data_IF_286623336826
#
_entry.id   IF_286623336826
#
_cell.length_a   1.000
_cell.length_b   1.000
_cell.length_c   1.000
_cell.angle_alpha   90.00
_cell.angle_beta   90.00
_cell.angle_gamma   90.00
#
_symmetry.space_group_name_H-M   'P 1'
#
loop_
_entity.id
_entity.type
_entity.pdbx_description
1 polymer ?
#
# COMPACT_ATOMS: atom_id res chain seq x y z
N UNK A 1 -18.43 16.76 6.97
CA UNK A 1 -17.60 17.42 7.78
C UNK A 1 -17.28 16.32 8.75
N UNK A 2 -17.30 14.89 8.77
CA UNK A 2 -16.96 13.36 8.99
C UNK A 2 -16.32 12.91 8.03
N UNK A 3 -14.90 12.45 7.89
CA UNK A 3 -14.63 11.32 6.97
C UNK A 3 -14.89 10.35 7.62
N UNK A 4 -15.28 9.77 8.37
CA UNK A 4 -15.27 8.28 8.57
C UNK A 4 -17.13 8.37 9.14
N UNK A 5 -18.25 7.80 8.48
CA UNK A 5 -19.38 8.34 9.26
C UNK A 5 -19.64 6.95 10.51
N UNK A 6 -18.52 5.90 11.16
CA UNK A 6 -18.80 5.21 12.02
C UNK A 6 -17.85 5.39 13.25
N UNK A 7 -17.12 6.43 12.60
CA UNK A 7 -15.90 6.98 13.57
C UNK A 7 -16.65 7.45 14.65
N UNK A 8 -16.09 7.41 15.99
CA UNK A 8 -17.04 7.71 17.53
C UNK A 8 -17.62 8.93 17.94
N UNK A 9 -17.74 9.92 17.11
CA UNK A 9 -18.49 11.35 17.14
C UNK A 9 -19.77 11.08 16.14
N UNK A 10 -19.46 10.72 14.93
CA UNK A 10 -20.32 10.51 14.25
C UNK A 10 -21.63 8.95 14.69
N UNK A 11 -20.87 8.34 14.77
CA UNK A 11 -21.70 6.88 15.33
C UNK A 11 -22.06 7.19 17.16
N UNK A 12 -22.00 8.20 17.70
CA UNK A 12 -22.47 8.42 19.05
C UNK A 12 -24.11 9.52 18.50
N UNK A 13 -23.52 10.26 17.86
CA UNK A 13 -24.89 11.27 16.74
C UNK A 13 -25.96 10.75 16.08
N UNK A 14 -25.56 9.62 15.02
CA UNK A 14 -26.54 8.68 14.61
C UNK A 14 -27.45 8.04 15.85
N UNK A 15 -26.48 7.32 16.81
CA UNK A 15 -27.04 6.28 17.53
C UNK A 15 -28.39 7.19 18.79
N UNK A 16 -27.90 8.70 18.53
CA UNK A 16 -28.64 9.19 19.59
C UNK A 16 -30.28 9.80 18.65
N UNK A 17 -29.95 10.01 17.29
CA UNK A 17 -30.85 10.12 15.97
C UNK A 17 -31.86 9.09 16.08
N UNK A 18 -31.55 7.82 16.50
CA UNK A 18 -32.26 6.93 15.99
C UNK A 18 -32.93 6.34 17.20
N UNK A 19 -32.29 6.78 18.79
CA UNK A 19 -32.98 6.69 19.74
C UNK A 19 -33.94 7.58 19.80
N UNK A 20 -34.04 9.24 19.41
CA UNK A 20 -34.91 10.04 19.45
C UNK A 20 -35.36 10.77 18.18
N UNK A 21 -35.99 9.65 17.36
CA UNK A 21 -37.00 10.21 15.68
C UNK A 21 -37.16 11.64 15.97
N UNK A 22 -36.69 12.82 15.25
CA UNK A 22 -37.86 13.74 14.98
C UNK A 22 -37.06 14.82 16.43
N UNK A 23 -36.59 14.97 17.02
CA UNK A 23 -35.89 15.57 18.38
C UNK A 23 -34.87 16.40 17.47
N UNK A 24 -34.89 17.62 17.90
CA UNK A 24 -33.57 18.67 17.96
C UNK A 24 -32.92 18.36 18.99
N UNK A 25 -31.26 18.21 19.25
CA UNK A 25 -30.66 17.96 20.07
C UNK A 25 -29.00 19.22 20.02
N UNK A 26 -28.43 19.39 21.00
CA UNK A 26 -27.27 19.54 20.99
C UNK A 26 -25.92 18.24 21.01
N UNK A 27 -25.39 18.60 19.51
CA UNK A 27 -24.48 17.75 19.43
C UNK A 27 -23.39 17.79 20.00
N UNK A 28 -22.82 19.20 20.89
CA UNK A 28 -21.12 19.36 21.17
C UNK A 28 -21.27 18.31 22.36
N UNK A 29 -21.88 17.31 23.47
CA UNK A 29 -21.31 16.40 23.70
C UNK A 29 -21.35 14.93 22.74
N UNK A 30 -21.03 15.20 22.15
CA UNK A 30 -21.36 13.86 21.25
C UNK A 30 -19.72 13.88 20.12
N UNK A 31 -19.13 15.20 20.43
CA UNK A 31 -18.29 15.79 19.51
C UNK A 31 -16.98 15.40 20.43
N UNK A 32 -15.79 14.51 19.80
CA UNK A 32 -15.00 14.15 20.40
C UNK A 32 -13.83 14.94 20.23
N UNK A 33 -12.93 15.91 21.45
CA UNK A 33 -11.62 16.72 21.42
C UNK A 33 -10.75 16.90 20.12
N UNK A 34 -10.33 15.97 19.47
CA UNK A 34 -10.13 15.81 17.90
C UNK A 34 -10.87 15.99 17.08
N UNK A 35 -11.74 16.38 17.27
CA UNK A 35 -12.87 16.94 15.70
C UNK A 35 -12.14 18.20 15.40
N UNK A 36 -11.70 18.34 14.32
CA UNK A 36 -11.56 19.13 13.64
C UNK A 36 -12.23 20.34 13.09
N UNK A 37 -13.63 20.26 12.72
CA UNK A 37 -14.80 20.90 12.63
C UNK A 37 -15.15 21.65 13.08
N UNK A 38 -15.58 23.03 13.35
CA UNK A 38 -16.10 23.45 14.12
C UNK A 38 -17.88 22.92 14.43
N UNK A 39 -18.25 23.18 15.61
CA UNK A 39 -19.55 22.60 16.09
C UNK A 39 -20.54 23.09 15.10
N UNK A 40 -20.70 24.61 14.50
CA UNK A 40 -21.80 25.04 13.99
C UNK A 40 -21.47 24.11 12.18
N UNK A 41 -20.67 23.54 11.42
CA UNK A 41 -20.68 22.63 10.13
C UNK A 41 -21.28 21.51 10.84
N UNK A 42 -21.20 20.94 12.37
CA UNK A 42 -21.28 19.42 12.57
C UNK A 42 -23.23 19.77 12.92
N UNK A 43 -23.81 21.10 13.30
CA UNK A 43 -24.76 21.00 13.90
C UNK A 43 -25.55 21.25 12.36
N UNK A 44 -24.89 21.98 11.37
CA UNK A 44 -25.51 22.50 9.80
C UNK A 44 -25.61 20.64 9.18
N UNK A 45 -24.71 19.87 9.36
CA UNK A 45 -24.95 18.75 8.44
C UNK A 45 -25.83 17.56 9.39
N UNK A 46 -26.45 17.54 10.20
CA UNK A 46 -27.11 17.03 11.18
C UNK A 46 -28.73 17.52 11.15
N UNK A 47 -28.99 18.58 10.85
CA UNK A 47 -29.86 19.26 10.59
C UNK A 47 -30.70 19.06 8.93
N UNK A 48 -32.19 18.13 10.15
CA UNK A 48 -32.48 17.40 9.29
C UNK A 48 -33.62 16.28 10.18
N UNK A 49 -35.02 15.47 9.60
CA UNK A 49 -35.66 14.83 10.37
C UNK A 49 -35.69 13.06 9.68
N UNK A 50 -35.58 12.64 10.80
CA UNK A 50 -35.45 11.20 10.51
C UNK A 50 -36.72 10.63 10.96
N UNK A 51 -37.27 9.65 9.89
CA UNK A 51 -38.62 9.72 10.57
C UNK A 51 -38.71 8.39 11.07
N UNK A 52 -39.53 7.86 11.91
CA UNK A 52 -39.66 6.52 12.71
C UNK A 52 -39.19 5.52 11.64
N UNK A 53 -39.77 5.48 10.31
CA UNK A 53 -39.85 4.15 9.64
C UNK A 53 -38.28 4.03 9.14
N UNK A 54 -37.89 5.39 8.67
CA UNK A 54 -35.89 5.63 8.58
C UNK A 54 -35.23 5.03 9.62
N UNK A 55 -35.43 5.56 10.95
CA UNK A 55 -34.77 5.29 11.97
C UNK A 55 -34.63 3.34 11.97
N UNK A 56 -36.13 2.83 12.16
CA UNK A 56 -35.82 1.61 12.50
C UNK A 56 -35.12 1.06 11.33
N UNK A 57 -35.75 1.40 9.90
CA UNK A 57 -33.73 0.82 8.81
C UNK A 57 -33.10 0.56 9.04
N UNK A 58 -32.45 2.16 9.39
CA UNK A 58 -30.98 2.20 9.92
C UNK A 58 -31.32 1.47 10.87
N UNK A 59 -31.30 1.88 12.07
CA UNK A 59 -30.79 0.81 12.92
C UNK A 59 -30.62 -0.92 13.00
N UNK A 60 -31.54 -1.39 12.18
CA UNK A 60 -31.38 -2.68 11.29
C UNK A 60 -30.12 -3.01 10.69
N UNK A 61 -29.54 -1.60 9.23
CA UNK A 61 -28.38 -1.68 9.07
C UNK A 61 -26.99 -1.43 10.21
N UNK A 62 -26.93 -0.75 10.83
CA UNK A 62 -26.66 -0.33 12.17
C UNK A 62 -26.00 -2.11 12.58
N UNK A 63 -27.48 -2.68 13.74
CA UNK A 63 -27.21 -4.13 13.75
C UNK A 63 -26.32 -4.93 12.68
N UNK A 64 -26.54 -5.33 11.86
CA UNK A 64 -26.03 -5.97 10.53
C UNK A 64 -24.60 -6.05 10.31
N UNK A 65 -24.33 -4.29 10.24
CA UNK A 65 -22.85 -3.89 10.36
C UNK A 65 -21.51 -4.20 11.63
N UNK A 66 -22.75 -4.26 12.69
CA UNK A 66 -22.24 -5.11 14.24
C UNK A 66 -21.57 -6.62 14.44
N UNK A 67 -22.87 -7.27 13.65
CA UNK A 67 -22.91 -8.59 13.57
C UNK A 67 -21.75 -8.74 12.13
N UNK A 68 -21.56 -8.09 11.45
CA UNK A 68 -20.65 -8.68 10.89
C UNK A 68 -19.55 -8.28 10.95
N UNK A 69 -18.58 -7.07 11.82
CA UNK A 69 -18.06 -7.29 12.60
C UNK A 69 -17.32 -8.23 13.74
N UNK A 70 -18.46 -8.13 14.40
CA UNK A 70 -18.12 -9.55 14.96
C UNK A 70 -17.82 -11.25 14.63
N UNK A 71 -18.36 -11.40 13.83
CA UNK A 71 -18.39 -12.64 13.15
C UNK A 71 -16.92 -12.22 11.99
N UNK A 72 -16.09 -11.04 11.43
CA UNK A 72 -15.04 -10.77 11.27
C UNK A 72 -14.18 -11.35 12.22
N UNK A 73 -14.10 -10.37 13.40
CA UNK A 73 -12.74 -10.65 14.54
C UNK A 73 -12.96 -12.16 15.36
N UNK A 74 -13.86 -12.97 15.15
CA UNK A 74 -14.06 -14.54 15.78
C UNK A 74 -12.99 -15.19 14.23
N UNK A 75 -13.80 -14.55 13.19
CA UNK A 75 -12.87 -15.60 12.30
C UNK A 75 -11.31 -15.16 12.23
N UNK A 76 -10.92 -13.96 12.54
CA UNK A 76 -9.72 -13.25 12.23
C UNK A 76 -8.41 -14.15 13.72
N UNK A 77 -9.66 -14.20 14.92
CA UNK A 77 -8.82 -15.21 16.19
C UNK A 77 -8.87 -16.05 16.08
N UNK A 78 -9.63 -17.31 15.05
CA UNK A 78 -8.98 -18.49 14.34
C UNK A 78 -8.27 -18.54 13.81
N UNK A 79 -7.98 -17.65 12.23
CA UNK A 79 -6.67 -17.63 11.67
C UNK A 79 -5.42 -17.40 12.25
N UNK A 80 -5.02 -16.65 13.30
CA UNK A 80 -4.14 -16.60 14.29
C UNK A 80 -3.91 -17.61 15.26
N UNK A 81 -4.94 -18.03 15.59
CA UNK A 81 -4.78 -19.57 16.39
C UNK A 81 -4.78 -20.61 15.29
N UNK A 82 -4.53 -21.03 14.12
CA UNK A 82 -3.94 -21.60 12.95
C UNK A 82 -2.73 -21.25 12.86
N UNK A 83 -2.04 -20.29 13.26
CA UNK A 83 -0.78 -19.34 12.66
C UNK A 83 -0.17 -19.49 13.87
N UNK A 84 -0.65 -20.05 15.17
CA UNK A 84 0.39 -20.48 16.09
C UNK A 84 2.04 -20.92 16.37
N UNK A 85 1.85 -22.23 15.14
CA UNK A 85 2.85 -23.21 15.01
C UNK A 85 3.99 -22.46 14.43
N UNK A 86 3.93 -21.45 13.93
CA UNK A 86 4.78 -20.78 13.38
C UNK A 86 5.34 -19.39 13.51
N UNK A 87 5.33 -18.82 15.06
CA UNK A 87 5.61 -17.58 15.69
C UNK A 87 7.15 -17.16 14.95
N UNK A 88 8.05 -17.84 14.91
CA UNK A 88 9.53 -17.75 14.17
C UNK A 88 9.22 -16.99 13.35
N UNK A 89 8.75 -17.65 11.79
CA UNK A 89 8.63 -17.39 10.73
C UNK A 89 7.73 -16.07 10.46
N UNK A 90 6.66 -15.91 11.45
CA UNK A 90 5.56 -14.49 11.56
C UNK A 90 6.40 -13.53 12.20
N UNK A 91 7.84 -13.60 13.20
CA UNK A 91 8.46 -12.70 13.26
C UNK A 91 9.58 -12.37 12.75
N UNK A 92 10.08 -13.33 11.70
CA UNK A 92 11.14 -12.78 10.74
C UNK A 92 10.03 -12.30 9.64
N UNK A 93 8.75 -12.26 8.87
CA UNK A 93 8.19 -11.68 8.17
C UNK A 93 7.82 -10.37 8.19
N UNK A 94 7.66 -9.86 10.11
CA UNK A 94 7.03 -8.59 10.47
C UNK A 94 8.34 -8.08 10.18
N UNK A 95 9.89 -8.52 10.15
CA UNK A 95 11.23 -7.81 9.97
C UNK A 95 11.01 -7.21 8.66
N UNK A 96 10.06 -7.62 7.76
CA UNK A 96 10.02 -6.79 6.54
C UNK A 96 8.81 -5.49 6.27
N UNK A 97 9.42 -4.12 6.15
CA UNK A 97 9.31 -3.31 5.92
C UNK A 97 7.24 -3.29 5.59
N UNK A 98 6.88 -2.63 6.14
CA UNK A 98 5.16 -2.86 5.49
C UNK A 98 4.49 -3.98 6.06
N UNK A 99 5.39 -4.78 6.95
CA UNK A 99 4.39 -5.98 7.56
C UNK A 99 4.33 -5.76 9.28
N UNK A 100 5.09 -4.68 9.78
CA UNK A 100 5.05 -4.86 11.10
C UNK A 100 3.91 -4.48 11.56
N UNK A 101 2.77 -3.79 11.13
CA UNK A 101 2.19 -3.63 11.56
C UNK A 101 0.27 -4.13 11.65
N UNK A 102 0.71 -5.20 10.47
CA UNK A 102 -0.54 -6.01 10.30
C UNK A 102 0.05 -7.68 10.16
N UNK A 103 -0.42 -8.37 11.15
CA UNK A 103 -0.01 -9.78 11.86
C UNK A 103 -0.72 -10.08 10.81
N UNK A 104 -1.93 -10.25 10.26
CA UNK A 104 -2.66 -10.74 9.37
C UNK A 104 -2.25 -11.13 8.34
N UNK A 105 -1.83 -9.76 7.52
CA UNK A 105 -0.61 -9.81 6.71
C UNK A 105 0.31 -10.50 6.26
N UNK A 106 0.81 -10.86 7.43
CA UNK A 106 1.97 -11.94 7.54
C UNK A 106 1.26 -13.18 7.88
N UNK A 107 0.16 -13.41 8.36
CA UNK A 107 -0.39 -15.12 8.32
C UNK A 107 -0.56 -15.01 7.07
N UNK A 108 -1.84 -13.94 6.45
CA UNK A 108 -1.66 -14.46 4.80
C UNK A 108 -0.81 -14.78 3.63
N UNK A 109 0.13 -13.85 3.98
CA UNK A 109 1.24 -14.48 3.25
C UNK A 109 2.08 -15.50 3.33
N UNK A 110 1.78 -16.49 4.80
CA UNK A 110 2.42 -17.84 4.63
C UNK A 110 1.63 -18.81 4.46
N UNK A 111 0.05 -18.45 4.43
CA UNK A 111 -0.96 -19.54 3.55
C UNK A 111 -0.95 -19.75 2.73
N UNK A 112 -0.64 -18.60 1.85
CA UNK A 112 -0.02 -19.11 0.80
C UNK A 112 1.08 -19.70 0.50
N UNK A 113 2.50 -19.49 0.39
CA UNK A 113 3.58 -19.66 0.06
C UNK A 113 4.01 -20.67 0.77
N UNK A 114 3.48 -20.97 2.02
CA UNK A 114 4.17 -21.84 3.32
C UNK A 114 5.40 -21.20 3.50
N UNK A 115 6.24 -22.10 4.70
CA UNK A 115 7.41 -22.08 5.16
C UNK A 115 8.80 -22.27 4.95
N UNK A 116 8.05 -23.61 3.94
CA UNK A 116 9.49 -24.05 3.53
C UNK A 116 9.77 -23.25 1.99
N UNK A 117 10.95 -23.14 2.28
CA UNK A 117 11.36 -22.04 0.39
C UNK A 117 12.03 -23.08 0.03
N UNK A 118 12.00 -24.89 0.29
CA UNK A 118 12.65 -25.34 -0.30
C UNK A 118 11.89 -25.89 -1.75
N UNK A 119 10.19 -25.52 -1.18
CA UNK A 119 9.22 -25.66 -3.13
C UNK A 119 9.40 -24.74 -4.23
N UNK A 120 10.72 -23.47 -3.97
CA UNK A 120 11.19 -22.46 -4.60
C UNK A 120 12.29 -22.78 -4.81
N UNK A 121 13.30 -23.41 -5.73
CA UNK A 121 14.29 -23.05 -6.38
C UNK A 121 15.23 -21.87 -6.03
N UNK A 122 14.41 -20.46 -6.08
CA UNK A 122 14.87 -19.65 -6.06
C UNK A 122 13.38 -18.59 -5.83
N UNK A 123 13.88 -17.25 -5.11
CA UNK A 123 13.53 -16.14 -5.07
C UNK A 123 12.53 -15.78 -6.25
N UNK A 124 13.28 -16.08 -7.42
CA UNK A 124 12.71 -15.81 -9.26
C UNK A 124 11.69 -17.32 -9.32
N UNK A 125 11.57 -17.75 -8.70
CA UNK A 125 10.50 -18.67 -8.64
C UNK A 125 9.56 -18.66 -8.08
N UNK A 126 9.74 -18.33 -6.80
CA UNK A 126 8.63 -17.81 -5.79
C UNK A 126 7.89 -16.33 -6.65
N UNK A 127 8.91 -15.71 -7.42
CA UNK A 127 7.84 -14.28 -7.49
C UNK A 127 7.38 -14.33 -8.90
N UNK A 128 7.98 -15.73 -9.69
CA UNK A 128 7.32 -15.99 -10.98
C UNK A 128 5.94 -16.79 -10.96
N UNK A 129 5.26 -18.02 -10.08
CA UNK A 129 4.46 -18.24 -9.25
C UNK A 129 3.60 -17.26 -8.70
N UNK A 130 3.99 -16.45 -7.94
CA UNK A 130 3.14 -15.11 -7.49
C UNK A 130 2.59 -13.98 -8.06
N UNK A 131 2.61 -14.41 -10.05
CA UNK A 131 1.92 -13.68 -11.10
C UNK A 131 3.39 -12.04 -10.80
N UNK A 132 4.30 -11.86 -10.57
CA UNK A 132 5.09 -11.05 -9.73
C UNK A 132 5.82 -10.94 -11.03
N UNK A 133 6.25 -11.23 -11.97
CA UNK A 133 6.87 -11.43 -13.34
C UNK A 133 6.05 -11.33 -14.80
N UNK A 134 6.80 -10.64 -15.41
CA UNK A 134 6.04 -10.16 -16.49
C UNK A 134 6.10 -11.75 -17.40
N UNK A 135 5.14 -12.58 -18.32
CA UNK A 135 5.04 -13.71 -19.21
C UNK A 135 5.91 -13.35 -20.37
N UNK A 136 7.33 -13.70 -20.54
CA UNK A 136 8.13 -14.10 -22.01
C UNK A 136 6.77 -14.62 -22.96
N UNK A 137 6.09 -14.14 -23.42
CA UNK A 137 5.07 -14.33 -24.59
C UNK A 137 6.21 -13.50 -25.69
N UNK A 138 7.11 -14.52 -26.51
CA UNK A 138 7.63 -14.34 -27.67
C UNK A 138 7.38 -14.90 -28.52
N UNK A 139 7.72 -14.84 -29.87
CA UNK A 139 7.49 -15.41 -30.74
C UNK A 139 7.90 -14.74 -31.84
N UNK A 140 8.85 -15.46 -32.30
CA UNK A 140 9.84 -14.92 -33.78
C UNK A 140 10.25 -13.82 -33.46
N UNK A 141 10.69 -13.67 -32.62
CA UNK A 141 11.48 -12.29 -32.03
C UNK A 141 10.53 -10.92 -31.63
N UNK A 142 9.19 -11.54 -31.98
CA UNK A 142 8.59 -10.24 -31.41
C UNK A 142 7.38 -10.40 -29.76
N UNK A 143 7.94 -9.13 -29.67
CA UNK A 143 7.15 -9.77 -27.78
C UNK A 143 6.21 -9.78 -28.05
N UNK A 144 4.64 -10.28 -27.88
CA UNK A 144 3.71 -10.12 -27.93
C UNK A 144 2.87 -9.63 -27.03
N UNK A 145 3.31 -10.12 -25.71
CA UNK A 145 2.48 -9.54 -24.28
C UNK A 145 3.76 -9.35 -23.61
N UNK A 146 4.33 -7.87 -22.46
CA UNK A 146 4.60 -8.28 -20.94
C UNK A 146 3.82 -7.91 -19.85
N UNK A 147 2.44 -8.51 -20.32
CA UNK A 147 1.45 -8.77 -18.85
C UNK A 147 2.08 -9.59 -17.80
N UNK A 148 2.04 -9.45 -16.94
CA UNK A 148 1.74 -10.05 -15.41
C UNK A 148 0.73 -11.46 -15.88
N UNK A 149 1.32 -12.38 -15.16
CA UNK A 149 -0.37 -13.97 -15.22
C UNK A 149 -0.84 -13.59 -13.68
N UNK A 150 -2.23 -14.25 -14.21
CA UNK A 150 -3.24 -14.17 -13.26
C UNK A 150 -2.84 -14.98 -11.86
N UNK A 151 -1.69 -15.76 -11.52
CA UNK A 151 -1.29 -16.01 -10.31
C UNK A 151 -0.99 -15.51 -9.14
N UNK A 152 -1.31 -15.77 -8.23
CA UNK A 152 -1.43 -15.01 -6.65
C UNK A 152 -2.39 -14.54 -6.83
N UNK A 153 -3.41 -14.59 -6.86
CA UNK A 153 -4.70 -14.19 -7.06
C UNK A 153 -5.25 -13.80 -5.67
N UNK A 154 -5.46 -14.52 -4.45
CA UNK A 154 -5.96 -14.05 -3.76
C UNK A 154 -4.74 -13.00 -2.48
N UNK A 155 -3.12 -13.22 -2.63
CA UNK A 155 -1.97 -13.01 -2.17
C UNK A 155 -1.54 -11.67 -2.86
N UNK A 156 -1.81 -12.03 -4.12
CA UNK A 156 -1.02 -10.33 -4.84
C UNK A 156 -1.54 -8.96 -4.66
N UNK A 157 -3.28 -9.07 -4.09
CA UNK A 157 -3.89 -7.44 -3.57
C UNK A 157 -3.24 -6.92 -2.37
N UNK A 158 -2.75 -8.25 -1.40
CA UNK A 158 -2.51 -7.70 -0.35
C UNK A 158 -0.82 -7.26 0.03
N UNK A 159 -0.05 -7.90 -1.22
CA UNK A 159 1.27 -7.13 -1.75
C UNK A 159 1.52 -6.07 -2.17
N UNK A 160 0.35 -5.62 -3.03
CA UNK A 160 0.01 -4.50 -3.65
C UNK A 160 -0.29 -3.52 -2.57
N UNK A 161 -0.94 -3.93 -2.10
CA UNK A 161 -1.47 -2.82 -0.56
C UNK A 161 0.14 -2.64 0.62
N UNK A 162 0.80 -3.27 0.77
CA UNK A 162 2.13 -3.67 1.50
C UNK A 162 3.03 -2.39 0.29
N UNK A 163 3.39 -2.62 -0.86
CA UNK A 163 3.86 -2.25 -1.97
C UNK A 163 3.66 -0.63 -1.70
N UNK A 164 2.22 0.04 -1.98
CA UNK A 164 1.94 1.10 -2.19
C UNK A 164 2.08 2.35 -0.43
N UNK A 165 1.71 1.00 0.95
CA UNK A 165 2.27 1.84 1.91
C UNK A 165 3.56 2.37 1.94
N UNK A 166 4.81 1.08 1.43
CA UNK A 166 6.07 1.31 1.70
C UNK A 166 6.21 2.37 0.55
N UNK A 167 5.94 2.69 -0.30
CA UNK A 167 6.34 3.91 -1.23
C UNK A 167 6.29 5.20 -0.73
N UNK A 168 5.45 5.53 0.39
CA UNK A 168 4.85 6.49 0.79
C UNK A 168 5.61 6.53 1.93
N UNK A 169 6.29 5.41 2.30
CA UNK A 169 7.24 5.76 3.80
C UNK A 169 8.28 6.18 3.16
N UNK A 170 8.47 7.47 4.39
CA UNK A 170 9.93 8.11 4.63
C UNK A 170 11.37 7.41 5.04
N UNK A 171 10.67 6.42 5.86
CA UNK A 171 11.89 5.07 6.45
C UNK A 171 12.46 4.02 5.62
N UNK A 172 11.79 3.29 4.66
CA UNK A 172 12.55 2.95 3.61
C UNK A 172 12.73 2.99 2.40
N UNK A 173 13.77 3.76 2.22
CA UNK A 173 14.52 4.99 0.79
C UNK A 173 14.78 3.93 -0.32
N UNK A 174 15.29 2.43 -0.05
CA UNK A 174 15.10 1.70 -0.88
C UNK A 174 14.16 1.09 -1.81
N UNK A 175 12.99 0.81 -1.22
CA UNK A 175 11.79 0.91 -2.01
C UNK A 175 11.08 2.18 -2.70
N UNK A 176 11.36 3.17 -1.96
CA UNK A 176 10.93 4.61 -2.43
C UNK A 176 11.46 4.64 -3.66
N UNK A 177 12.79 5.06 -3.78
CA UNK A 177 13.92 5.68 -4.56
C UNK A 177 13.79 4.49 -5.98
N UNK A 178 13.72 2.98 -5.41
CA UNK A 178 13.43 2.14 -6.79
C UNK A 178 12.49 2.34 -7.48
N UNK A 179 11.11 2.58 -7.07
CA UNK A 179 9.92 2.67 -7.52
C UNK A 179 9.93 4.01 -8.27
N UNK A 180 10.32 5.03 -7.77
CA UNK A 180 10.50 6.47 -8.83
C UNK A 180 11.60 6.38 -9.92
N UNK A 181 12.27 5.59 -9.88
CA UNK A 181 13.13 5.17 -11.02
C UNK A 181 12.52 4.52 -12.07
N UNK A 182 11.47 3.67 -11.55
CA UNK A 182 10.63 2.36 -12.32
C UNK A 182 9.55 3.51 -12.84
N UNK A 183 8.68 3.89 -11.87
CA UNK A 183 7.68 4.68 -12.44
C UNK A 183 8.20 5.88 -13.24
N UNK A 184 8.85 6.52 -13.58
CA UNK A 184 8.88 7.49 -14.55
C UNK A 184 9.46 7.44 -15.65
N UNK A 185 9.77 5.46 -16.00
CA UNK A 185 10.03 4.98 -17.48
C UNK A 185 8.86 3.76 -18.03
N UNK A 186 8.25 3.22 -16.45
CA UNK A 186 7.31 2.09 -17.27
C UNK A 186 6.22 2.71 -16.67
N UNK A 187 5.59 3.83 -15.60
CA UNK A 187 4.36 3.94 -15.21
C UNK A 187 4.75 3.48 -13.40
N UNK A 188 3.02 3.76 -13.17
CA UNK A 188 3.12 3.09 -12.19
C UNK A 188 2.96 1.84 -11.92
N UNK A 189 1.76 1.17 -12.40
CA UNK A 189 1.17 -0.13 -12.02
C UNK A 189 2.18 -1.06 -12.52
N UNK A 190 3.75 -0.79 -13.43
CA UNK A 190 4.81 -1.69 -13.77
C UNK A 190 5.99 -1.31 -12.62
N UNK A 191 5.70 -0.35 -11.93
CA UNK A 191 6.56 -0.21 -10.56
C UNK A 191 6.33 -0.78 -9.37
N UNK A 192 5.08 -0.70 -9.31
CA UNK A 192 4.59 -1.61 -8.03
C UNK A 192 4.25 -3.04 -7.91
N UNK A 193 4.12 -3.18 -9.14
CA UNK A 193 4.80 -4.78 -9.18
C UNK A 193 6.16 -5.06 -9.06
N UNK A 194 7.05 -4.18 -9.68
CA UNK A 194 8.54 -4.64 -9.01
C UNK A 194 8.93 -3.88 -7.88
N UNK A 195 7.56 -3.57 -6.94
CA UNK A 195 8.35 -3.49 -5.24
C UNK A 195 7.76 -4.72 -5.12
N UNK A 196 6.49 -5.41 -5.44
CA UNK A 196 6.03 -6.59 -5.13
C UNK A 196 6.97 -7.88 -5.14
N UNK A 197 7.47 -8.27 -6.43
CA UNK A 197 8.94 -8.57 -6.50
C UNK A 197 9.93 -8.54 -5.52
N UNK A 198 10.37 -7.15 -5.55
CA UNK A 198 11.52 -6.82 -4.26
C UNK A 198 10.80 -7.39 -2.90
N UNK A 199 9.98 -7.51 -2.38
CA UNK A 199 9.03 -7.76 -1.24
C UNK A 199 9.05 -8.94 -1.03
N UNK A 200 8.90 -10.01 -2.11
CA UNK A 200 8.97 -11.85 -2.47
C UNK A 200 9.85 -11.95 -1.93
N UNK A 201 11.84 -11.11 -2.95
CA UNK A 201 12.76 -11.41 -3.22
C UNK A 201 13.27 -11.25 -1.36
N UNK A 202 12.56 -10.37 -0.90
CA UNK A 202 12.88 -10.39 0.79
C UNK A 202 12.75 -11.44 2.00
N UNK A 203 11.50 -11.69 1.27
CA UNK A 203 10.74 -12.93 2.03
C UNK A 203 11.35 -14.32 1.98
N UNK A 204 11.87 -14.70 0.31
CA UNK A 204 11.90 -15.85 0.21
C UNK A 204 13.31 -15.68 0.74
N UNK A 205 14.46 -15.17 0.64
CA UNK A 205 15.92 -15.67 1.66
C UNK A 205 15.19 -15.66 2.85
N UNK A 206 14.86 -14.26 4.00
CA UNK A 206 14.26 -14.15 5.30
C UNK A 206 13.98 -15.95 5.41
N UNK A 207 13.14 -16.67 5.06
CA UNK A 207 12.98 -17.69 5.22
C UNK A 207 13.66 -18.37 4.85
N UNK A 208 14.32 -18.85 3.84
CA UNK A 208 15.46 -19.65 3.48
C UNK A 208 16.57 -19.35 4.57
N UNK A 209 17.14 -18.67 4.78
CA UNK A 209 18.51 -18.21 5.56
C UNK A 209 17.68 -18.46 7.17
N UNK A 210 16.47 -18.14 7.69
CA UNK A 210 15.91 -17.65 8.88
C UNK A 210 16.80 -16.52 9.84
N UNK A 211 16.68 -15.25 8.85
CA UNK A 211 17.50 -14.20 9.71
C UNK A 211 16.75 -13.10 9.10
N UNK A 212 16.68 -11.96 9.92
CA UNK A 212 15.83 -10.71 9.75
C UNK A 212 16.02 -9.54 8.70
N UNK A 213 14.91 -9.22 8.58
CA UNK A 213 15.29 -8.37 7.48
C UNK A 213 16.53 -7.44 7.26
N UNK A 214 17.35 -6.69 6.09
CA UNK A 214 18.62 -5.86 6.68
C UNK A 214 18.43 -5.21 5.40
N UNK A 215 18.32 -3.65 5.77
CA UNK A 215 17.94 -2.82 3.97
C UNK A 215 19.56 -2.61 3.09
N UNK A 216 20.78 -3.14 3.64
CA UNK A 216 22.09 -3.70 3.05
C UNK A 216 22.08 -4.79 2.07
N UNK A 217 21.53 -6.01 1.63
CA UNK A 217 21.32 -6.82 0.44
C UNK A 217 20.09 -5.85 -0.29
N UNK A 218 19.42 -4.73 -0.22
CA UNK A 218 18.72 -4.60 -1.30
C UNK A 218 19.16 -2.76 -1.47
N UNK A 219 20.45 -2.57 -0.92
CA UNK A 219 20.89 -1.00 -1.31
C UNK A 219 21.55 -1.32 -2.60
N UNK A 220 20.87 -1.22 -3.91
CA UNK A 220 21.58 -0.96 -5.00
C UNK A 220 22.89 0.01 -5.12
N UNK A 221 24.07 -1.28 -5.03
CA UNK A 221 25.32 -0.72 -4.53
C UNK A 221 25.79 0.43 -5.67
N UNK A 222 24.44 0.87 -6.45
CA UNK A 222 25.17 1.92 -7.78
C UNK A 222 24.81 2.81 -7.12
N UNK A 223 25.63 4.00 -6.80
CA UNK A 223 25.72 5.36 -6.35
C UNK A 223 24.45 6.24 -7.21
N UNK A 224 23.53 6.47 -6.11
CA UNK A 224 22.10 7.40 -6.77
C UNK A 224 22.31 8.13 -7.47
N UNK A 225 23.58 9.13 -7.42
CA UNK A 225 24.00 10.27 -8.30
C UNK A 225 25.14 9.72 -9.05
N UNK A 226 25.01 9.44 -10.50
CA UNK A 226 25.74 9.70 -11.45
C UNK A 226 25.20 11.22 -11.73
N UNK A 227 25.82 12.19 -11.27
CA UNK A 227 26.02 13.47 -11.56
C UNK A 227 25.56 13.26 -12.85
N UNK A 228 24.59 13.70 -13.49
CA UNK A 228 24.30 14.14 -14.98
C UNK A 228 25.45 14.91 -15.67
N UNK A 229 26.64 14.19 -16.07
CA UNK A 229 27.37 14.69 -16.72
C UNK A 229 26.98 14.88 -18.45
N UNK A 230 26.37 16.70 -17.98
CA UNK A 230 25.84 16.96 -18.85
C UNK A 230 26.66 17.49 -20.39
N UNK A 231 25.90 16.46 -21.31
CA UNK A 231 27.14 16.67 -22.86
C UNK A 231 27.05 18.43 -22.77
N UNK A 232 28.40 18.43 -23.65
CA UNK A 232 28.80 20.01 -23.97
C UNK A 232 27.83 20.70 -24.44
N UNK A 233 26.93 20.06 -25.46
CA UNK A 233 25.84 20.84 -26.31
C UNK A 233 24.29 20.88 -25.00
N UNK A 234 24.08 20.00 -23.96
CA UNK A 234 23.29 20.34 -23.05
C UNK A 234 23.39 21.25 -21.97
N UNK A 235 24.95 21.43 -21.80
CA UNK A 235 25.26 22.46 -20.77
C UNK A 235 25.33 23.78 -21.64
N UNK A 236 25.63 23.85 -22.69
CA UNK A 236 25.77 24.81 -24.22
C UNK A 236 24.27 25.51 -23.77
N UNK A 237 23.28 24.76 -24.37
CA UNK A 237 21.52 25.37 -24.21
C UNK A 237 21.21 25.61 -22.92
N UNK A 238 21.71 25.00 -21.59
CA UNK A 238 21.07 25.38 -20.44
C UNK A 238 21.13 27.04 -20.22
N UNK A 239 22.77 27.27 -20.62
CA UNK A 239 23.34 28.65 -20.52
C UNK A 239 22.90 29.27 -21.53
N UNK A 240 22.19 29.34 -22.24
CA UNK A 240 21.62 30.02 -23.46
C UNK A 240 20.37 30.77 -23.02
N UNK A 241 19.52 28.95 -22.32
CA UNK A 241 18.41 29.40 -21.39
C UNK A 241 18.21 30.71 -20.74
N UNK A 242 19.20 30.54 -19.47
CA UNK A 242 19.56 31.29 -18.65
C UNK A 242 19.89 32.91 -18.68
N UNK A 243 19.70 33.13 -20.58
CA UNK A 243 20.58 34.33 -20.83
C UNK A 243 22.07 34.86 -20.60
N UNK A 244 22.67 33.52 -20.76
CA UNK A 244 24.58 33.69 -20.65
C UNK A 244 24.79 33.32 -22.13
N UNK A 245 25.76 34.62 -22.74
CA UNK A 245 26.36 34.74 -24.07
C UNK A 245 27.52 33.75 -23.92
N UNK A 246 27.81 32.93 -24.40
CA UNK A 246 28.98 32.25 -24.72
C UNK A 246 29.88 32.54 -26.04
N UNK A 247 30.51 32.73 -25.90
CA UNK A 247 31.95 33.95 -26.67
C UNK A 247 32.16 32.73 -28.08
N UNK A 248 32.23 31.58 -27.32
CA UNK A 248 33.32 30.28 -28.66
C UNK A 248 31.96 29.36 -28.31
N UNK A 249 30.61 29.25 -29.27
CA UNK A 249 29.64 28.35 -29.82
C UNK A 249 30.20 27.60 -30.87
N UNK A 250 31.08 26.64 -30.47
CA UNK A 250 31.22 25.56 -31.89
C UNK A 250 29.82 25.00 -32.90
N UNK A 251 28.74 25.58 -32.04
CA UNK A 251 27.37 25.39 -33.41
C UNK A 251 27.09 26.44 -33.97
N UNK A 252 27.78 27.69 -33.60
CA UNK A 252 27.06 28.76 -34.29
C UNK A 252 27.97 29.22 -35.50
N UNK A 253 28.79 27.79 -36.19
CA UNK A 253 29.28 27.58 -37.37
C UNK A 253 28.64 26.47 -38.21
N UNK A 254 27.49 27.23 -38.87
CA UNK A 254 27.21 26.51 -40.33
C UNK A 254 26.27 27.47 -41.53
#
# INVERSE_FOLDING_TARGET
VFSDVFGKSSRSIIQYILEHPGEQFDVTPFIHRRCKHPVEEILAAVDGVVSREQAAKLKECLLHIDQLNAHRERIEAEILRLAEPYPYQLELIRTVPGFAAAPLTAVALISEIGVDMSVFPSAKHLASWAGCCPRNDQSNQKIKSTRISRAGSYFKPVLVQVANALIKSKKHSEFTNRYKRIKARRGHKKAIIAICRMILTAIWHILTDLKPYTPEGFLDSRPVNKEKVLTTSQALNLLKQRGYFIKDDPLSVS
#
